data_IF_414793582757
#
_entry.id   IF_414793582757
#
_cell.length_a   1.000
_cell.length_b   1.000
_cell.length_c   1.000
_cell.angle_alpha   90.00
_cell.angle_beta   90.00
_cell.angle_gamma   90.00
#
_symmetry.space_group_name_H-M   'P 1'
#
loop_
_entity.id
_entity.type
_entity.pdbx_description
1 polymer ?
#
# COMPACT_ATOMS: atom_id res chain seq x y z
N UNK A 1 12.51 13.91 -7.82
CA UNK A 1 11.43 13.12 -8.67
C UNK A 1 10.40 11.94 -8.34
N UNK A 2 9.46 12.40 -8.57
CA UNK A 2 8.76 11.01 -7.61
C UNK A 2 8.40 9.85 -8.20
N UNK A 3 8.84 8.24 -7.76
CA UNK A 3 8.67 7.39 -8.58
C UNK A 3 7.83 6.23 -8.22
N UNK A 4 7.07 6.14 -9.11
CA UNK A 4 5.74 5.18 -8.36
C UNK A 4 5.90 3.99 -8.73
N UNK A 5 6.92 3.67 -9.80
CA UNK A 5 7.59 2.32 -10.20
C UNK A 5 8.07 1.38 -9.24
N UNK A 6 9.10 2.22 -8.09
CA UNK A 6 9.51 1.46 -7.35
C UNK A 6 9.09 0.57 -6.32
N UNK A 7 9.40 -0.67 -6.51
CA UNK A 7 8.83 -1.84 -5.93
C UNK A 7 8.63 -1.42 -4.37
N UNK A 8 7.69 -1.90 -4.13
CA UNK A 8 7.51 -2.28 -2.43
C UNK A 8 8.57 -3.74 -1.81
N UNK A 9 8.94 -3.30 -0.75
CA UNK A 9 9.84 -4.28 0.03
C UNK A 9 9.34 -5.91 -0.07
N UNK A 10 8.02 -6.00 -0.11
CA UNK A 10 7.22 -7.38 -0.42
C UNK A 10 6.10 -7.19 -1.60
N UNK A 11 6.17 -8.12 -2.12
CA UNK A 11 4.75 -8.45 -2.83
C UNK A 11 3.43 -8.48 -1.94
N UNK A 12 2.61 -8.04 -1.75
CA UNK A 12 1.25 -8.31 -0.94
C UNK A 12 0.22 -9.10 -1.95
N UNK A 13 -0.24 -9.94 -1.65
CA UNK A 13 -1.21 -11.11 -2.54
C UNK A 13 -2.46 -10.80 -1.23
N UNK A 14 -3.61 -10.56 -2.31
CA UNK A 14 -5.17 -10.17 -1.86
C UNK A 14 -5.58 -11.61 -2.15
N UNK A 15 -6.40 -11.82 -1.30
CA UNK A 15 -7.22 -13.12 -1.80
C UNK A 15 -7.65 -12.74 -2.90
N UNK A 16 -8.10 -12.32 -3.42
CA UNK A 16 -8.57 -12.43 -5.14
C UNK A 16 -7.51 -13.14 -6.05
N UNK A 17 -6.37 -13.08 -5.77
CA UNK A 17 -4.77 -13.39 -6.18
C UNK A 17 -4.25 -12.18 -6.68
N UNK A 18 -5.00 -10.72 -6.77
CA UNK A 18 -3.87 -9.46 -7.28
C UNK A 18 -3.25 -9.32 -6.34
N UNK A 19 -2.06 -8.85 -6.71
CA UNK A 19 -0.99 -8.66 -6.49
C UNK A 19 -0.27 -7.25 -6.63
N UNK A 20 0.02 -6.47 -5.29
CA UNK A 20 0.49 -5.61 -5.53
C UNK A 20 2.54 -5.39 -5.46
N UNK A 21 2.47 -4.50 -5.90
CA UNK A 21 3.97 -5.05 -6.67
C UNK A 21 4.92 -3.45 -6.20
N UNK A 22 4.01 -2.30 -6.44
CA UNK A 22 4.41 -1.19 -6.14
C UNK A 22 3.51 0.12 -5.50
N UNK A 23 4.15 0.64 -5.09
CA UNK A 23 3.28 2.07 -4.90
C UNK A 23 2.07 2.19 -5.50
N UNK A 24 2.19 2.87 -6.64
CA UNK A 24 1.23 2.61 -7.98
C UNK A 24 -0.30 1.56 -8.16
N UNK A 25 0.31 0.59 -7.57
CA UNK A 25 -0.41 -0.81 -7.51
C UNK A 25 -1.11 -0.25 -5.86
N UNK A 26 -0.47 -0.02 -4.94
CA UNK A 26 -1.21 0.02 -3.89
C UNK A 26 -2.28 1.62 -4.08
N UNK A 27 -1.78 2.64 -3.85
CA UNK A 27 -2.45 3.21 -4.57
C UNK A 27 -3.43 3.41 -5.08
N UNK A 28 -3.86 2.43 -6.37
CA UNK A 28 -4.79 2.08 -7.19
C UNK A 28 -6.06 1.44 -6.84
N UNK A 29 -5.21 0.27 -6.16
CA UNK A 29 -5.91 -0.75 -5.13
C UNK A 29 -7.29 0.59 -4.31
N UNK A 30 -6.37 1.41 -3.69
CA UNK A 30 -7.33 1.81 -2.07
C UNK A 30 -7.88 3.09 -2.71
N UNK A 31 -7.83 4.00 -3.96
CA UNK A 31 -9.10 4.36 -4.37
C UNK A 31 -9.83 3.59 -5.07
N UNK A 32 -9.64 2.59 -5.94
CA UNK A 32 -10.71 1.34 -6.47
C UNK A 32 -11.55 1.39 -5.30
N UNK A 33 -11.26 0.83 -4.06
CA UNK A 33 -11.67 -0.05 -3.10
C UNK A 33 -12.23 1.20 -2.32
N UNK A 34 -12.04 1.97 -1.74
CA UNK A 34 -12.05 2.74 -0.45
C UNK A 34 -12.59 4.46 -1.50
N UNK A 35 -11.97 4.57 -2.28
CA UNK A 35 -12.29 5.78 -3.42
C UNK A 35 -12.34 6.94 -2.35
N UNK A 36 -13.64 8.14 -2.55
CA UNK A 36 -13.43 9.16 -1.74
C UNK A 36 -14.05 9.25 0.02
N UNK A 37 -14.59 7.98 -0.18
CA UNK A 37 -15.46 7.56 1.11
C UNK A 37 -14.42 7.26 2.58
N UNK A 38 -13.36 7.38 2.49
CA UNK A 38 -12.03 6.82 3.34
C UNK A 38 -11.99 8.32 4.56
N UNK A 39 -12.41 7.78 5.97
CA UNK A 39 -11.88 8.74 6.82
C UNK A 39 -11.73 7.35 8.09
N UNK A 40 -10.99 6.44 7.48
CA UNK A 40 -9.78 5.91 8.49
C UNK A 40 -8.70 6.27 8.63
N UNK A 41 -7.52 6.49 9.76
CA UNK A 41 -6.95 7.06 10.17
C UNK A 41 -5.64 6.31 9.92
N UNK A 42 -6.45 4.77 9.84
CA UNK A 42 -5.20 3.50 9.12
C UNK A 42 -4.89 3.99 7.73
N UNK A 43 -5.93 4.23 6.92
CA UNK A 43 -6.77 4.43 5.56
C UNK A 43 -5.17 5.86 4.87
N UNK A 44 -5.38 6.92 5.91
CA UNK A 44 -4.61 7.84 5.51
C UNK A 44 -3.61 7.74 5.91
N UNK A 45 -2.66 7.10 6.79
CA UNK A 45 -1.87 7.03 7.20
C UNK A 45 -1.02 5.99 5.91
N UNK A 46 -1.90 4.97 5.61
CA UNK A 46 -0.90 3.92 4.53
C UNK A 46 -0.57 5.35 3.14
N UNK A 47 -1.52 6.23 2.94
CA UNK A 47 -1.53 6.67 1.57
C UNK A 47 -0.25 7.44 1.66
N UNK A 48 -0.28 8.54 2.81
CA UNK A 48 0.92 9.23 3.22
C UNK A 48 2.51 8.45 3.62
N UNK A 49 2.61 7.23 3.80
CA UNK A 49 3.53 6.86 3.89
C UNK A 49 3.84 6.32 2.42
N UNK A 50 2.66 6.00 1.46
CA UNK A 50 3.07 5.51 0.01
C UNK A 50 3.41 6.94 -0.66
N UNK A 51 3.06 7.95 -0.36
CA UNK A 51 3.55 9.03 -1.14
C UNK A 51 5.30 9.47 -0.32
N UNK A 52 5.05 9.48 1.05
CA UNK A 52 6.41 9.59 0.96
C UNK A 52 8.05 8.47 0.47
N UNK A 53 7.07 7.28 0.19
CA UNK A 53 8.01 6.47 -0.03
C UNK A 53 8.78 6.73 -1.54
N UNK A 54 7.44 7.37 -2.23
CA UNK A 54 7.63 7.47 -4.03
C UNK A 54 8.17 8.80 -3.65
N UNK A 55 8.42 9.99 -2.96
CA UNK A 55 9.16 10.71 -2.45
C UNK A 55 10.33 10.64 -2.23
N UNK A 56 10.86 9.65 -1.79
CA UNK A 56 12.16 9.43 -0.94
C UNK A 56 13.06 8.73 -1.63
N UNK A 57 12.12 7.45 -2.02
CA UNK A 57 12.85 5.96 -2.69
C UNK A 57 13.50 5.14 -1.47
N UNK A 58 13.84 5.99 -0.16
CA UNK A 58 14.16 5.13 0.57
C UNK A 58 14.05 3.69 0.90
N UNK A 59 14.56 2.57 1.20
CA UNK A 59 13.92 0.77 1.83
C UNK A 59 13.12 1.34 3.50
N UNK A 60 13.65 2.14 3.77
CA UNK A 60 13.08 2.68 5.47
C UNK A 60 11.78 2.89 4.94
N UNK A 61 11.00 4.11 4.13
CA UNK A 61 10.37 4.68 3.69
C UNK A 61 8.94 3.82 3.20
N UNK A 62 9.80 2.76 2.09
CA UNK A 62 9.18 1.45 1.01
C UNK A 62 8.60 0.46 2.03
N UNK A 63 9.68 0.21 2.96
CA UNK A 63 9.01 -0.79 4.15
C UNK A 63 7.84 0.02 4.92
N UNK A 64 7.95 0.78 5.35
CA UNK A 64 7.32 1.46 6.18
C UNK A 64 5.72 1.38 5.80
N UNK A 65 5.53 2.37 4.00
CA UNK A 65 4.25 2.22 3.71
C UNK A 65 3.81 0.55 3.04
N UNK A 66 4.83 -0.16 3.19
CA UNK A 66 4.34 -1.87 2.71
C UNK A 66 3.84 -2.42 3.99
N UNK A 67 3.93 -2.09 4.86
CA UNK A 67 3.83 -2.72 5.91
C UNK A 67 2.75 -2.14 6.56
N UNK A 68 1.99 -0.61 6.20
CA UNK A 68 0.92 0.30 6.68
C UNK A 68 0.07 -0.65 5.68
N UNK A 69 0.32 -0.52 4.49
CA UNK A 69 -0.84 -1.20 3.62
C UNK A 69 -1.50 -2.90 3.69
N UNK A 70 0.03 -3.09 4.13
CA UNK A 70 -0.58 -4.82 4.82
C UNK A 70 -1.48 -4.88 5.46
N UNK A 71 -1.05 -3.81 6.70
CA UNK A 71 -2.62 -3.45 7.64
C UNK A 71 -3.43 -3.41 7.29
N UNK A 72 -3.68 -2.49 6.60
CA UNK A 72 -4.87 -1.56 6.04
C UNK A 72 -6.13 -2.82 5.15
N UNK A 73 -4.87 -3.64 4.48
CA UNK A 73 -5.67 -4.97 3.88
C UNK A 73 -6.06 -5.82 4.55
N UNK A 74 -5.27 -5.99 5.33
CA UNK A 74 -5.58 -7.32 6.53
C UNK A 74 -6.95 -6.92 7.60
N UNK A 75 -6.62 -5.96 8.15
CA UNK A 75 -7.91 -5.02 8.80
C UNK A 75 -9.50 -5.43 7.99
N UNK A 76 -9.05 -5.30 6.67
CA UNK A 76 -9.98 -5.16 5.94
C UNK A 76 -10.44 -6.93 5.10
N UNK A 77 -9.63 -7.49 5.49
CA UNK A 77 -10.01 -8.85 4.94
C UNK A 77 -9.56 -9.20 3.75
N UNK A 78 -8.90 -8.54 3.30
CA UNK A 78 -8.42 -8.31 2.09
C UNK A 78 -7.69 -9.19 1.54
N UNK A 79 -6.01 -8.98 2.11
CA UNK A 79 -4.96 -9.86 2.31
C UNK A 79 -4.61 -11.20 2.67
N UNK A 80 -4.40 -11.84 1.36
CA UNK A 80 -4.35 -13.66 1.72
C UNK A 80 -2.99 -13.32 3.08
N UNK A 81 -2.93 -14.42 3.65
CA UNK A 81 -1.69 -14.85 4.75
C UNK A 81 -0.74 -15.25 3.80
N UNK A 82 0.26 -14.86 4.02
CA UNK A 82 1.50 -15.38 3.25
C UNK A 82 2.83 -15.32 4.12
N UNK A 83 2.87 -15.81 5.47
CA UNK A 83 3.79 -15.95 6.06
C UNK A 83 4.14 -14.54 6.86
#
# INVERSE_FOLDING_TARGET
>A
MVDWSRPLTRVLILKSGERLRTPHDAAELITRRFGSVTKSALLEHAIMLLLRAVETGTRADRKAATDQVALVLRFNLMLRWNG
#
